data_IF_011031869825
#
_entry.id   IF_011031869825
#
_cell.length_a   1.000
_cell.length_b   1.000
_cell.length_c   1.000
_cell.angle_alpha   90.00
_cell.angle_beta   90.00
_cell.angle_gamma   90.00
#
_symmetry.space_group_name_H-M   'P 1'
#
loop_
_entity.id
_entity.type
_entity.pdbx_description
1 polymer ?
#
# COMPACT_ATOMS: atom_id res chain seq x y z
N UNK A 1 -38.34 74.94 16.11
CA UNK A 1 -37.76 75.84 15.01
C UNK A 1 -37.08 74.21 15.06
N UNK A 2 -36.81 74.05 13.69
CA UNK A 2 -35.70 72.95 13.20
C UNK A 2 -37.00 71.51 12.44
N UNK A 3 -37.28 71.62 11.53
CA UNK A 3 -37.33 71.15 10.32
C UNK A 3 -36.79 69.88 10.02
N UNK A 4 -37.32 68.91 9.38
CA UNK A 4 -37.29 67.86 9.01
C UNK A 4 -36.54 67.38 7.33
N UNK A 5 -35.67 66.74 7.53
CA UNK A 5 -35.47 66.43 6.21
C UNK A 5 -35.25 64.67 6.25
N UNK A 6 -36.49 63.59 5.72
CA UNK A 6 -35.86 63.36 4.25
C UNK A 6 -35.17 62.39 3.92
N UNK A 7 -35.38 60.84 3.89
CA UNK A 7 -35.54 60.16 3.21
C UNK A 7 -33.75 60.12 2.46
N UNK A 8 -33.16 58.45 2.34
CA UNK A 8 -32.57 57.48 1.63
C UNK A 8 -32.78 56.32 2.06
N UNK A 9 -33.87 55.58 1.55
CA UNK A 9 -33.56 54.17 1.81
C UNK A 9 -32.79 53.92 0.50
N UNK A 10 -31.51 53.18 0.82
CA UNK A 10 -30.78 52.62 -0.48
C UNK A 10 -30.22 51.69 -0.48
N UNK A 11 -31.06 50.75 -0.67
CA UNK A 11 -30.78 48.91 -1.26
C UNK A 11 -29.49 48.95 -1.46
N UNK A 12 -28.89 48.15 -0.84
CA UNK A 12 -27.57 47.51 -1.16
C UNK A 12 -27.89 45.68 -0.54
N UNK A 13 -28.13 44.87 -1.93
CA UNK A 13 -27.50 43.67 -2.04
C UNK A 13 -27.24 42.87 -0.87
N UNK A 14 -27.73 41.79 -0.96
CA UNK A 14 -27.25 40.70 -0.34
C UNK A 14 -26.04 39.76 -0.39
N UNK A 15 -25.30 40.19 -1.24
CA UNK A 15 -24.13 39.79 -2.20
C UNK A 15 -22.98 39.84 -1.06
N UNK A 16 -23.11 40.79 0.26
CA UNK A 16 -22.08 40.69 1.11
C UNK A 16 -21.96 40.25 2.08
N UNK A 17 -23.07 38.84 2.47
CA UNK A 17 -23.24 37.98 3.63
C UNK A 17 -22.20 36.24 2.84
N UNK A 18 -22.20 36.33 2.47
CA UNK A 18 -21.23 35.05 1.97
C UNK A 18 -19.88 34.82 1.96
N UNK A 19 -19.52 35.21 3.44
CA UNK A 19 -18.23 35.05 3.78
C UNK A 19 -18.25 34.87 5.45
N UNK A 20 -18.84 33.76 5.80
CA UNK A 20 -18.55 33.41 6.68
C UNK A 20 -18.89 31.52 6.79
N UNK A 21 -17.44 30.81 7.18
CA UNK A 21 -17.40 29.10 7.35
C UNK A 21 -17.67 28.34 6.10
N UNK A 22 -16.61 28.29 5.31
CA UNK A 22 -17.00 27.23 4.70
C UNK A 22 -15.15 26.74 5.34
N UNK A 23 -15.40 25.72 6.63
CA UNK A 23 -14.23 25.18 7.89
C UNK A 23 -13.12 24.34 6.41
N UNK A 24 -12.07 24.78 6.99
CA UNK A 24 -10.38 24.34 6.19
C UNK A 24 -10.49 23.08 5.85
N UNK A 25 -10.55 22.69 4.46
CA UNK A 25 -10.13 21.42 3.69
C UNK A 25 -9.63 22.18 2.58
N UNK A 26 -8.23 22.44 2.98
CA UNK A 26 -7.47 22.59 2.00
C UNK A 26 -6.05 22.82 2.52
N UNK A 27 -5.05 21.89 2.82
CA UNK A 27 -3.71 22.47 2.87
C UNK A 27 -3.48 21.92 1.24
N UNK A 28 -3.27 23.28 1.10
CA UNK A 28 -2.30 23.92 -0.46
C UNK A 28 -2.08 23.01 -1.28
N UNK A 29 -3.15 23.61 -2.77
CA UNK A 29 -2.75 23.25 -4.48
C UNK A 29 -2.35 24.55 -4.90
N UNK A 30 -1.28 25.22 -4.96
CA UNK A 30 -1.10 26.16 -5.75
C UNK A 30 -0.31 25.84 -6.53
N UNK A 31 -1.13 25.58 -7.57
CA UNK A 31 -0.76 25.34 -9.01
C UNK A 31 -0.77 26.56 -9.78
N UNK A 32 0.95 27.03 -9.98
CA UNK A 32 0.86 28.24 -10.91
C UNK A 32 0.92 27.30 -12.37
N UNK A 33 0.41 27.87 -13.05
CA UNK A 33 0.07 27.76 -14.33
C UNK A 33 1.48 27.38 -15.38
N UNK A 34 2.37 26.91 -15.53
CA UNK A 34 3.56 26.94 -15.90
C UNK A 34 4.46 25.81 -15.25
N UNK A 35 3.49 24.65 -16.34
CA UNK A 35 4.30 23.34 -17.37
C UNK A 35 5.41 22.09 -15.93
N UNK A 36 5.12 22.40 -14.91
CA UNK A 36 5.90 21.44 -13.97
C UNK A 36 5.17 20.41 -13.18
N UNK A 37 4.76 19.54 -13.94
CA UNK A 37 4.63 18.72 -13.26
C UNK A 37 5.30 17.95 -12.14
N UNK A 38 5.27 19.05 -11.05
CA UNK A 38 5.49 17.88 -9.59
C UNK A 38 5.39 16.53 -9.32
N UNK A 39 6.25 15.75 -10.03
CA UNK A 39 6.35 14.21 -9.92
C UNK A 39 5.92 14.27 -8.36
N UNK A 40 5.03 13.26 -7.46
CA UNK A 40 4.46 12.60 -6.43
C UNK A 40 5.50 12.02 -6.32
N UNK A 41 6.24 11.84 -4.92
CA UNK A 41 6.95 10.74 -4.79
C UNK A 41 6.51 9.63 -4.91
N UNK A 42 7.31 8.97 -5.53
CA UNK A 42 7.30 7.18 -5.58
C UNK A 42 6.57 6.60 -4.58
N UNK A 43 5.93 5.44 -4.92
CA UNK A 43 5.43 4.78 -3.64
C UNK A 43 6.71 3.42 -2.86
N UNK A 44 6.84 3.47 -1.72
CA UNK A 44 7.70 2.57 -1.33
C UNK A 44 7.14 1.22 -0.50
N UNK A 45 7.66 0.47 -1.25
CA UNK A 45 7.06 -0.94 -0.04
C UNK A 45 7.84 -0.61 1.16
N UNK A 46 6.63 -1.29 2.20
CA UNK A 46 7.05 -0.71 4.15
C UNK A 46 7.72 -2.56 4.39
N UNK A 47 8.05 -2.51 5.17
CA UNK A 47 7.86 -3.93 5.97
C UNK A 47 6.43 -4.53 6.71
N UNK A 48 5.87 -3.09 7.30
CA UNK A 48 4.33 -3.08 7.32
C UNK A 48 3.61 -3.82 5.80
N UNK A 49 3.73 -3.66 5.23
CA UNK A 49 2.48 -4.28 3.82
C UNK A 49 2.67 -6.28 3.39
N UNK A 50 4.01 -6.44 3.94
CA UNK A 50 4.10 -8.11 4.40
C UNK A 50 3.30 -8.35 5.30
N UNK A 51 1.93 -9.21 5.17
CA UNK A 51 1.55 -9.85 5.68
C UNK A 51 1.12 -10.69 6.17
N UNK A 52 1.04 -10.53 7.77
CA UNK A 52 1.33 -11.58 9.34
C UNK A 52 0.24 -12.25 9.03
N UNK A 53 0.44 -13.59 8.75
CA UNK A 53 -0.75 -14.55 9.20
C UNK A 53 -0.59 -15.43 10.47
N UNK A 54 -1.43 -16.14 11.71
CA UNK A 54 -0.91 -17.16 12.59
C UNK A 54 -0.48 -18.01 11.94
N UNK A 55 0.22 -18.89 12.73
CA UNK A 55 1.57 -19.85 12.74
C UNK A 55 0.24 -21.25 12.32
N UNK A 56 -1.09 -21.31 13.10
CA UNK A 56 -1.65 -22.47 12.47
C UNK A 56 -2.13 -22.01 11.00
N UNK A 57 -2.76 -20.90 10.51
CA UNK A 57 -3.38 -20.28 9.34
C UNK A 57 -2.01 -20.71 8.13
N UNK A 58 -0.82 -20.32 8.51
CA UNK A 58 1.00 -20.58 7.82
C UNK A 58 1.09 -21.85 7.46
N UNK A 59 0.71 -23.06 8.60
CA UNK A 59 1.06 -24.66 8.27
C UNK A 59 -0.26 -25.44 7.74
N UNK A 60 -1.39 -24.89 7.52
CA UNK A 60 -2.06 -25.10 7.34
C UNK A 60 -2.04 -25.10 5.23
N UNK A 61 -1.79 -23.17 5.48
CA UNK A 61 -1.39 -23.33 3.73
C UNK A 61 -0.32 -23.83 3.31
N UNK A 62 0.69 -23.90 4.10
CA UNK A 62 2.14 -24.67 3.31
C UNK A 62 1.74 -26.35 3.00
N UNK A 63 1.24 -26.94 3.96
CA UNK A 63 0.39 -28.14 3.64
C UNK A 63 -0.54 -28.14 2.36
N UNK A 64 -1.68 -27.32 2.12
CA UNK A 64 -2.25 -27.37 0.74
C UNK A 64 -1.34 -27.02 0.13
N UNK A 65 -0.48 -26.11 -0.04
CA UNK A 65 0.40 -25.78 -0.99
C UNK A 65 1.43 -27.40 -1.49
N UNK A 66 1.90 -28.11 -1.03
CA UNK A 66 2.48 -29.21 -0.88
C UNK A 66 1.80 -30.43 -1.34
N UNK A 67 0.66 -30.19 -0.88
CA UNK A 67 -0.15 -31.39 -1.44
C UNK A 67 -0.91 -31.41 -2.64
N UNK A 68 -1.27 -30.09 -3.56
CA UNK A 68 -0.99 -30.01 -4.64
C UNK A 68 -0.02 -30.00 -5.68
N UNK A 69 1.17 -29.39 -5.08
CA UNK A 69 2.62 -30.05 -5.68
C UNK A 69 2.52 -31.37 -5.88
N UNK A 70 2.27 -32.58 -5.07
CA UNK A 70 2.55 -33.42 -5.12
C UNK A 70 1.20 -34.22 -5.83
N UNK A 71 0.33 -33.64 -5.49
CA UNK A 71 -0.52 -34.37 -6.63
C UNK A 71 -0.40 -33.94 -8.22
N UNK A 72 0.07 -32.83 -8.45
CA UNK A 72 0.80 -32.68 -9.77
C UNK A 72 1.75 -34.01 -10.22
N UNK A 73 2.78 -34.34 -9.33
CA UNK A 73 3.72 -34.89 -9.17
C UNK A 73 3.20 -36.35 -9.77
N UNK A 74 1.96 -36.61 -8.73
CA UNK A 74 1.57 -37.72 -9.35
C UNK A 74 0.80 -38.26 -10.59
N UNK A 75 0.09 -37.20 -11.00
CA UNK A 75 -0.48 -37.34 -12.71
C UNK A 75 1.14 -36.86 -13.66
N UNK A 76 2.19 -36.77 -12.71
CA UNK A 76 3.14 -37.39 -13.85
C UNK A 76 3.92 -38.12 -13.58
N UNK A 77 3.51 -39.30 -13.15
CA UNK A 77 4.46 -40.63 -12.15
C UNK A 77 5.34 -39.87 -10.97
N UNK A 78 5.60 -38.98 -10.49
CA UNK A 78 7.14 -38.55 -9.65
C UNK A 78 6.27 -38.91 -8.42
N UNK A 79 7.60 -39.17 -7.89
CA UNK A 79 7.57 -39.56 -6.33
C UNK A 79 7.41 -38.10 -5.70
N UNK A 80 6.81 -38.28 -4.62
CA UNK A 80 6.19 -37.32 -3.73
C UNK A 80 7.58 -36.07 -3.04
N UNK A 81 7.22 -34.80 -3.19
CA UNK A 81 8.51 -34.42 -2.44
C UNK A 81 7.35 -34.31 -1.02
N UNK A 82 8.38 -33.94 0.26
CA UNK A 82 8.63 -33.33 1.54
C UNK A 82 8.82 -31.95 2.37
N UNK A 83 7.98 -31.80 3.05
CA UNK A 83 7.97 -30.60 3.48
C UNK A 83 9.58 -30.28 4.43
N UNK A 84 10.24 -29.31 4.53
CA UNK A 84 11.47 -28.80 4.92
C UNK A 84 10.99 -27.75 5.49
N UNK A 85 11.27 -27.22 6.95
CA UNK A 85 11.17 -26.11 7.57
C UNK A 85 12.12 -25.51 7.09
N UNK A 86 13.44 -25.98 6.88
CA UNK A 86 14.91 -24.86 6.52
C UNK A 86 14.47 -24.57 5.44
N UNK A 87 14.38 -24.89 4.56
CA UNK A 87 13.85 -24.83 3.04
C UNK A 87 12.70 -23.35 2.88
N UNK A 88 11.31 -23.52 3.94
CA UNK A 88 10.29 -22.83 4.03
C UNK A 88 11.18 -21.70 4.86
N UNK A 89 11.74 -21.47 5.59
CA UNK A 89 12.56 -20.02 6.41
C UNK A 89 13.07 -19.75 5.28
N UNK A 90 14.42 -19.84 4.68
CA UNK A 90 14.79 -19.16 3.19
C UNK A 90 14.02 -19.01 2.58
N UNK A 91 13.05 -19.91 2.01
CA UNK A 91 11.79 -19.04 0.79
C UNK A 91 10.95 -17.87 1.81
N UNK A 92 11.02 -17.73 3.22
CA UNK A 92 10.19 -16.60 3.64
C UNK A 92 11.03 -15.22 3.70
N UNK A 93 12.46 -15.78 4.04
CA UNK A 93 13.52 -14.53 4.02
C UNK A 93 13.51 -13.49 2.34
N UNK A 94 13.53 -14.35 0.88
CA UNK A 94 13.74 -13.69 0.04
C UNK A 94 12.32 -13.86 -0.29
N UNK A 95 11.09 -13.91 0.21
CA UNK A 95 9.69 -13.38 -0.15
C UNK A 95 9.65 -11.58 0.75
N UNK A 96 10.12 -12.05 1.33
CA UNK A 96 10.50 -10.61 2.29
C UNK A 96 11.19 -9.12 1.42
N UNK A 97 12.12 -10.29 1.53
CA UNK A 97 13.41 -9.75 0.33
C UNK A 97 12.27 -8.60 -1.18
N UNK A 98 12.16 -9.42 -1.63
CA UNK A 98 11.33 -9.26 -2.47
C UNK A 98 10.60 -8.17 -2.53
N UNK A 99 9.19 -7.95 -1.44
CA UNK A 99 8.61 -7.41 -1.11
C UNK A 99 9.38 -6.09 -1.12
N UNK A 100 10.55 -6.02 0.18
CA UNK A 100 11.04 -4.95 0.48
C UNK A 100 11.90 -3.97 -0.66
N UNK A 101 12.19 -4.63 -1.51
CA UNK A 101 13.02 -4.58 -2.78
C UNK A 101 12.04 -3.86 -4.12
N UNK A 102 11.04 -4.74 -3.99
CA UNK A 102 10.00 -4.08 -4.90
C UNK A 102 10.61 -4.94 -6.18
N UNK A 103 11.51 -5.79 -6.34
CA UNK A 103 11.56 -6.52 -7.07
C UNK A 103 11.34 -7.98 -7.27
N UNK A 104 11.07 -8.42 -8.35
CA UNK A 104 11.09 -9.76 -9.03
C UNK A 104 12.36 -10.87 -9.50
N UNK A 105 13.17 -11.22 -8.77
CA UNK A 105 14.19 -12.03 -9.32
C UNK A 105 15.03 -13.11 -8.37
N UNK A 106 15.14 -14.34 -9.10
CA UNK A 106 15.97 -15.39 -8.34
C UNK A 106 17.08 -14.82 -7.14
N UNK A 107 17.00 -15.54 -6.11
CA UNK A 107 18.49 -15.37 -5.36
C UNK A 107 19.64 -17.05 -5.34
N UNK A 108 21.11 -16.79 -5.49
CA UNK A 108 21.69 -17.73 -5.11
C UNK A 108 22.15 -17.86 -3.45
N UNK A 109 21.63 -16.95 -2.48
CA UNK A 109 22.13 -16.52 -0.88
C UNK A 109 21.85 -18.37 -0.25
N UNK A 110 21.32 -19.12 -0.97
CA UNK A 110 20.84 -20.42 -0.60
C UNK A 110 21.72 -21.65 -0.50
N UNK A 111 22.80 -21.16 -1.47
CA UNK A 111 24.23 -21.65 -1.83
C UNK A 111 25.01 -21.74 -0.99
N UNK A 112 25.08 -20.75 0.15
CA UNK A 112 25.89 -19.59 1.01
C UNK A 112 25.29 -20.20 2.52
N UNK A 113 23.90 -20.40 2.77
CA UNK A 113 23.38 -20.46 3.50
C UNK A 113 23.37 -21.80 4.78
N UNK A 114 23.96 -21.62 5.58
CA UNK A 114 24.14 -22.97 6.52
C UNK A 114 22.97 -23.88 6.46
N UNK A 115 21.67 -22.92 7.02
CA UNK A 115 20.26 -23.90 7.28
C UNK A 115 20.23 -25.08 5.92
N UNK A 116 20.80 -24.58 4.66
CA UNK A 116 20.23 -25.17 3.41
C UNK A 116 21.70 -26.41 3.26
N UNK A 117 22.49 -26.54 4.06
CA UNK A 117 23.19 -27.80 4.12
C UNK A 117 22.60 -29.10 4.93
#
# INVERSE_FOLDING_TARGET
MSTHLTSARRAQSPIRRALTTLAAAASAATVVLTGSLLTAPQAQARPSDIVAVSSGTRAADSQKLLDQVNSHRASRGLKPVKYSKSLSGLAQGQSDRLVNQEVINHSNTFLTDRRAA
#
